data_IF_180004075890
#
_entry.id   IF_180004075890
#
_cell.length_a   1.000
_cell.length_b   1.000
_cell.length_c   1.000
_cell.angle_alpha   90.00
_cell.angle_beta   90.00
_cell.angle_gamma   90.00
#
_symmetry.space_group_name_H-M   'P 1'
#
loop_
_entity.id
_entity.type
_entity.pdbx_description
1 polymer ?
#
# COMPACT_ATOMS: atom_id res chain seq x y z
N UNK A 1 -25.36 -2.88 -3.91
CA UNK A 1 -24.25 -3.19 -4.25
C UNK A 1 -22.91 -3.58 -3.78
N UNK A 2 -22.18 -4.39 -3.36
CA UNK A 2 -22.10 -5.19 -2.62
C UNK A 2 -20.06 -4.65 -3.46
N UNK A 3 -19.55 -3.44 -2.66
CA UNK A 3 -18.56 -3.20 -3.13
C UNK A 3 -17.33 -4.24 -2.87
N UNK A 4 -17.11 -5.06 -4.41
CA UNK A 4 -15.91 -5.74 -4.19
C UNK A 4 -14.96 -5.33 -3.78
N UNK A 5 -14.46 -4.59 -2.31
CA UNK A 5 -13.09 -4.74 -2.11
C UNK A 5 -12.34 -5.13 -3.12
N UNK A 6 -11.72 -4.61 -3.96
CA UNK A 6 -10.54 -4.99 -5.12
C UNK A 6 -9.27 -5.48 -3.52
N UNK A 7 -9.20 -7.21 -3.42
CA UNK A 7 -8.04 -7.21 -2.60
C UNK A 7 -7.16 -6.22 -2.47
N UNK A 8 -6.75 -5.78 -1.89
CA UNK A 8 -5.90 -4.39 -2.03
C UNK A 8 -4.54 -5.18 -1.93
N UNK A 9 -3.90 -5.04 -2.87
CA UNK A 9 -2.52 -5.85 -2.66
C UNK A 9 -1.35 -5.72 -2.00
N UNK A 10 -0.68 -6.36 -1.05
CA UNK A 10 0.28 -5.78 0.01
C UNK A 10 1.66 -6.52 -0.82
N UNK A 11 2.49 -5.27 -0.61
CA UNK A 11 4.26 -5.56 -0.98
C UNK A 11 4.89 -6.03 0.09
N UNK A 12 5.63 -6.50 0.30
CA UNK A 12 7.20 -6.62 0.87
C UNK A 12 8.40 -6.24 0.35
N UNK A 13 9.09 -5.45 1.01
CA UNK A 13 10.58 -5.01 0.29
C UNK A 13 10.98 -5.87 1.16
N UNK A 14 12.56 -6.19 0.67
CA UNK A 14 13.90 -7.00 1.17
C UNK A 14 13.66 -6.99 2.31
N UNK A 15 13.68 -5.84 3.24
CA UNK A 15 13.87 -5.74 4.14
C UNK A 15 12.76 -6.07 5.70
N UNK A 16 12.12 -6.02 4.94
CA UNK A 16 10.74 -7.27 5.62
C UNK A 16 9.73 -6.14 6.19
N UNK A 17 9.72 -4.67 5.48
CA UNK A 17 8.51 -3.60 5.47
C UNK A 17 7.16 -4.35 4.75
N UNK A 18 6.14 -4.22 5.05
CA UNK A 18 4.94 -4.35 4.41
C UNK A 18 4.80 -3.18 3.75
N UNK A 19 3.78 -2.80 2.57
CA UNK A 19 3.19 -1.98 2.12
C UNK A 19 1.77 -2.12 1.83
N UNK A 20 1.02 -1.33 2.29
CA UNK A 20 -0.75 -1.87 1.91
C UNK A 20 -1.27 -0.69 1.91
N UNK A 21 -2.63 -0.21 1.48
CA UNK A 21 -3.33 0.69 0.80
C UNK A 21 -4.38 0.68 2.37
N UNK A 22 -4.50 2.22 2.83
CA UNK A 22 -5.66 2.16 3.56
C UNK A 22 -6.36 3.61 3.27
N UNK A 23 -7.66 3.97 3.42
CA UNK A 23 -8.02 5.36 3.52
C UNK A 23 -8.23 6.28 4.77
N UNK A 24 -7.52 7.31 4.57
CA UNK A 24 -7.32 7.92 5.50
C UNK A 24 -9.08 8.49 6.21
N UNK A 25 -9.37 8.03 7.13
CA UNK A 25 -10.48 8.93 8.03
C UNK A 25 -10.39 10.15 8.31
N UNK A 26 -9.70 11.09 7.89
CA UNK A 26 -9.48 12.42 8.00
C UNK A 26 -9.94 13.11 7.03
N UNK A 27 -9.24 12.09 6.22
CA UNK A 27 -9.90 13.07 4.19
C UNK A 27 -10.12 12.34 3.30
N UNK A 28 -10.69 11.10 3.30
CA UNK A 28 -11.88 10.09 2.86
C UNK A 28 -10.49 9.66 1.60
N UNK A 29 -9.54 9.99 1.71
CA UNK A 29 -8.50 9.51 0.30
C UNK A 29 -7.86 8.27 0.91
N UNK A 30 -7.48 7.77 -0.40
CA UNK A 30 -6.11 6.61 0.32
C UNK A 30 -4.99 6.63 0.10
N UNK A 31 -4.34 5.91 1.08
CA UNK A 31 -2.63 6.31 0.67
C UNK A 31 -2.45 5.16 1.07
N UNK A 32 -0.93 4.89 0.54
CA UNK A 32 -0.31 3.89 0.87
C UNK A 32 0.66 3.59 2.54
N UNK A 33 0.36 2.83 3.05
CA UNK A 33 0.95 2.57 4.93
C UNK A 33 2.45 1.63 4.64
N UNK A 34 3.06 1.85 5.03
CA UNK A 34 4.46 1.14 5.70
C UNK A 34 4.29 0.78 6.74
N UNK A 35 4.36 -0.74 7.03
CA UNK A 35 4.59 -1.73 8.14
C UNK A 35 5.82 -2.16 8.59
N UNK A 36 6.55 -1.19 9.55
CA UNK A 36 8.10 -1.69 9.62
C UNK A 36 8.07 -3.41 10.04
N UNK A 37 9.20 -3.91 9.99
CA UNK A 37 9.01 -5.88 10.75
C UNK A 37 9.29 -5.33 12.10
N UNK A 38 9.33 -4.46 12.42
CA UNK A 38 8.83 -3.96 14.29
C UNK A 38 7.55 -3.47 14.49
N UNK A 39 6.57 -3.67 13.51
CA UNK A 39 4.90 -3.81 13.72
C UNK A 39 4.89 -1.95 13.52
N UNK A 40 5.88 -0.81 13.81
CA UNK A 40 5.32 0.18 13.39
C UNK A 40 5.25 0.62 12.15
N UNK A 41 3.36 1.40 12.43
CA UNK A 41 2.79 2.13 11.04
C UNK A 41 3.50 3.41 10.52
N UNK A 42 4.05 3.26 9.51
CA UNK A 42 3.93 4.93 9.20
C UNK A 42 3.42 5.35 7.70
N UNK A 43 2.95 6.46 6.90
CA UNK A 43 2.90 6.42 5.56
C UNK A 43 4.41 6.03 4.63
N UNK A 44 4.17 5.63 3.82
CA UNK A 44 4.77 5.10 2.80
C UNK A 44 5.49 6.35 2.01
N UNK A 45 6.62 7.10 2.54
CA UNK A 45 7.25 7.92 1.77
C UNK A 45 7.95 7.53 0.84
N UNK A 46 7.97 6.55 0.74
CA UNK A 46 8.80 5.89 -1.23
C UNK A 46 7.35 5.88 -1.88
N UNK A 47 6.37 5.79 -1.66
CA UNK A 47 4.95 5.94 -2.60
C UNK A 47 4.20 7.09 -2.53
N UNK A 48 4.32 7.85 -2.80
CA UNK A 48 3.94 9.06 -2.38
C UNK A 48 2.39 9.28 -3.89
N UNK A 49 1.61 8.32 -3.11
CA UNK A 49 0.66 8.16 -3.80
C UNK A 49 -0.27 8.60 -3.08
N UNK A 50 -1.43 9.77 -3.04
CA UNK A 50 -2.84 9.71 -2.31
C UNK A 50 -3.65 10.16 -3.48
N UNK A 51 -5.25 9.40 -3.23
CA UNK A 51 -6.03 9.69 -4.16
C UNK A 51 -7.26 8.28 -4.16
N UNK A 52 -7.88 7.92 -5.43
CA UNK A 52 -8.37 6.83 -5.44
C UNK A 52 -7.91 5.42 -4.89
N UNK A 53 -8.71 4.22 -4.47
CA UNK A 53 -7.93 3.17 -4.00
C UNK A 53 -7.06 2.51 -5.14
N UNK A 54 -7.63 2.77 -6.53
CA UNK A 54 -6.82 2.16 -7.75
C UNK A 54 -6.00 3.11 -8.21
N UNK A 55 -5.51 4.28 -8.30
CA UNK A 55 -4.82 5.23 -8.36
C UNK A 55 -3.37 4.80 -7.28
N UNK A 56 -3.69 4.87 -6.13
CA UNK A 56 -2.52 4.64 -5.00
C UNK A 56 -2.11 3.28 -5.04
N UNK A 57 -3.38 2.13 -5.66
CA UNK A 57 -2.47 0.96 -6.33
C UNK A 57 -1.81 0.59 -7.09
N UNK A 58 -2.05 0.84 -8.07
CA UNK A 58 -1.22 1.56 -9.41
C UNK A 58 -0.20 1.91 -9.03
N UNK A 59 0.73 2.66 -8.38
CA UNK A 59 1.75 4.17 -7.76
C UNK A 59 2.19 2.39 -6.81
N UNK A 60 1.64 1.69 -6.10
CA UNK A 60 2.22 1.01 -5.28
C UNK A 60 2.66 -0.14 -5.97
N UNK A 61 1.76 -0.78 -6.76
CA UNK A 61 2.80 -1.96 -7.65
C UNK A 61 3.27 -1.42 -8.77
N UNK A 62 3.83 -0.57 -9.16
CA UNK A 62 5.15 0.26 -10.11
C UNK A 62 5.78 0.59 -9.03
N UNK A 63 5.89 0.91 -7.88
CA UNK A 63 6.81 1.05 -6.76
C UNK A 63 7.67 -0.33 -6.81
N UNK A 64 6.44 -1.10 -6.90
CA UNK A 64 6.90 -2.55 -5.80
C UNK A 64 7.98 -3.09 -7.55
N UNK A 65 6.80 -3.20 -8.56
CA UNK A 65 7.68 -3.75 -9.77
C UNK A 65 9.35 -3.02 -9.75
N UNK A 66 8.98 -1.68 -9.57
CA UNK A 66 10.88 -0.99 -9.75
C UNK A 66 11.80 -1.46 -8.65
N UNK A 67 10.94 -1.74 -7.53
CA UNK A 67 12.20 -2.11 -6.61
C UNK A 67 12.26 -3.50 -6.13
N UNK A 68 11.67 -4.37 -7.09
CA UNK A 68 11.75 -6.12 -6.76
C UNK A 68 10.81 -6.91 -5.32
N UNK A 69 9.37 -5.70 -4.79
CA UNK A 69 8.94 -6.26 -3.93
C UNK A 69 7.95 -7.37 -4.25
N UNK A 70 7.79 -8.42 -3.14
CA UNK A 70 7.17 -9.73 -3.12
C UNK A 70 6.31 -9.14 -2.90
N UNK A 71 4.75 -10.04 -3.48
CA UNK A 71 3.37 -9.88 -3.26
C UNK A 71 3.45 -10.44 -1.94
N UNK A 72 2.80 -9.92 -0.71
CA UNK A 72 2.28 -10.87 0.34
C UNK A 72 0.50 -11.20 -0.16
N UNK A 73 0.61 -12.40 0.05
CA UNK A 73 -0.76 -13.14 -0.24
C UNK A 73 -1.16 -13.73 1.01
N UNK A 74 -2.30 -12.48 1.57
CA UNK A 74 -2.74 -13.00 2.90
C UNK A 74 -3.84 -14.40 2.73
#
# INVERSE_FOLDING_TARGET
MSEKVLAQRKWQDEKGNTYGIEKSSRSGRFVVIRVNSGGNRKRAKQVEAVGTAAFVQKALDEAACCNGWKEVAE
#
